data_IF_372771486739
#
_entry.id   IF_372771486739
#
_cell.length_a   1.000
_cell.length_b   1.000
_cell.length_c   1.000
_cell.angle_alpha   90.00
_cell.angle_beta   90.00
_cell.angle_gamma   90.00
#
_symmetry.space_group_name_H-M   'P 1'
#
loop_
_entity.id
_entity.type
_entity.pdbx_description
1 polymer ?
#
# COMPACT_ATOMS: atom_id res chain seq x y z
N UNK A 1 9.08 7.41 -2.05
CA UNK A 1 7.85 8.00 -0.85
C UNK A 1 8.33 6.60 0.14
N UNK A 2 8.59 5.43 -0.22
CA UNK A 2 8.72 4.65 0.65
C UNK A 2 9.92 5.05 1.83
N UNK A 3 10.79 5.30 2.18
CA UNK A 3 11.66 5.67 2.93
C UNK A 3 11.18 6.99 4.01
N UNK A 4 10.33 7.16 3.80
CA UNK A 4 9.93 8.72 4.63
C UNK A 4 8.77 7.99 5.39
N UNK A 5 7.98 7.49 4.49
CA UNK A 5 7.28 6.21 5.40
C UNK A 5 7.62 5.19 6.41
N UNK A 6 8.32 4.64 5.92
CA UNK A 6 9.64 3.32 7.07
C UNK A 6 9.81 4.39 8.12
N UNK A 7 10.84 5.77 7.66
CA UNK A 7 11.30 6.40 9.19
C UNK A 7 10.38 7.09 10.54
N UNK A 8 9.37 7.10 8.96
CA UNK A 8 7.69 7.84 10.37
C UNK A 8 7.52 6.71 11.14
N UNK A 9 7.24 5.31 10.65
CA UNK A 9 6.62 4.37 11.44
C UNK A 9 7.50 3.54 12.31
N UNK A 10 8.46 4.00 11.84
CA UNK A 10 9.72 2.81 12.46
C UNK A 10 9.51 1.30 12.09
N UNK A 11 8.71 1.09 10.74
CA UNK A 11 8.75 -0.66 10.24
C UNK A 11 8.94 -0.35 8.39
N UNK A 12 9.40 -1.47 7.77
CA UNK A 12 9.83 -1.91 6.86
C UNK A 12 8.48 -1.37 5.76
N UNK A 13 8.88 -0.90 4.56
CA UNK A 13 8.08 -0.16 3.51
C UNK A 13 8.40 -0.57 2.15
N UNK A 14 7.69 -1.29 1.47
CA UNK A 14 8.76 -1.53 0.29
C UNK A 14 7.25 -1.01 -1.03
N UNK A 15 6.99 -0.53 -1.86
CA UNK A 15 6.63 0.09 -3.05
C UNK A 15 6.24 -1.10 -3.82
N UNK A 16 4.56 -1.48 -4.21
CA UNK A 16 4.39 -2.64 -5.15
C UNK A 16 3.92 -2.16 -6.30
N UNK A 17 3.80 -2.39 -7.09
CA UNK A 17 3.19 -2.04 -8.27
C UNK A 17 1.70 -3.16 -8.90
N UNK A 18 0.69 -2.15 -8.73
CA UNK A 18 -0.46 -2.95 -9.07
C UNK A 18 -1.00 -3.08 -10.32
N UNK A 19 -0.78 -2.51 -11.26
CA UNK A 19 -0.80 -3.24 -12.60
C UNK A 19 0.24 -4.41 -12.92
N UNK A 20 0.92 -5.16 -11.99
CA UNK A 20 1.96 -5.59 -12.66
C UNK A 20 1.27 -7.07 -11.46
N UNK A 21 1.33 -8.11 -12.33
CA UNK A 21 0.67 -9.43 -11.56
C UNK A 21 1.75 -9.94 -10.99
N UNK A 22 1.23 -10.83 -9.13
CA UNK A 22 2.47 -11.09 -8.48
C UNK A 22 3.37 -9.75 -8.21
N UNK A 23 3.59 -9.07 -8.36
CA UNK A 23 4.44 -7.85 -7.96
C UNK A 23 3.90 -7.45 -6.20
N UNK A 24 2.58 -7.41 -5.70
CA UNK A 24 1.98 -7.50 -4.21
C UNK A 24 2.49 -8.57 -3.37
N UNK A 25 2.37 -9.60 -4.33
CA UNK A 25 2.73 -11.34 -3.87
C UNK A 25 4.08 -11.09 -2.97
N UNK A 26 5.10 -11.18 -4.23
CA UNK A 26 6.46 -11.36 -4.27
C UNK A 26 7.07 -9.65 -3.20
N UNK A 27 6.76 -8.81 -2.93
CA UNK A 27 6.77 -7.49 -2.23
C UNK A 27 5.85 -8.16 -0.54
N UNK A 28 5.64 -8.47 -1.00
CA UNK A 28 4.88 -9.16 0.79
C UNK A 28 5.62 -10.80 0.80
N UNK A 29 5.97 -11.50 0.20
CA UNK A 29 7.11 -12.25 0.64
C UNK A 29 8.79 -11.42 0.89
N UNK A 30 9.13 -10.60 0.55
CA UNK A 30 9.96 -9.68 0.73
C UNK A 30 10.12 -8.97 2.06
N UNK A 31 8.88 -8.87 2.49
CA UNK A 31 8.83 -8.22 3.70
C UNK A 31 9.05 -9.39 5.03
N UNK A 32 8.27 -10.18 4.51
CA UNK A 32 8.36 -11.47 5.62
C UNK A 32 9.22 -11.91 5.62
N UNK A 33 10.16 -12.27 4.47
CA UNK A 33 11.64 -12.40 4.55
C UNK A 33 12.57 -11.53 5.73
N UNK A 34 12.21 -10.12 5.42
CA UNK A 34 12.65 -9.50 6.25
C UNK A 34 11.86 -9.30 8.27
N UNK A 35 11.35 -10.30 8.41
CA UNK A 35 11.10 -10.40 9.82
C UNK A 35 9.28 -9.66 10.09
N UNK A 36 8.78 -9.38 9.03
CA UNK A 36 7.40 -8.50 9.51
C UNK A 36 6.64 -9.88 9.26
N UNK A 37 5.67 -9.91 10.37
CA UNK A 37 4.52 -10.98 10.70
C UNK A 37 3.06 -9.88 10.19
N UNK A 38 2.85 -8.66 10.48
CA UNK A 38 1.55 -8.05 10.18
C UNK A 38 2.08 -7.38 9.11
N UNK A 39 1.16 -7.29 7.51
CA UNK A 39 1.56 -6.60 6.95
C UNK A 39 0.11 -5.94 6.86
N UNK A 40 0.20 -4.92 5.90
CA UNK A 40 -0.76 -4.13 5.62
C UNK A 40 -0.56 -3.30 4.04
N UNK A 41 -1.73 -3.45 3.60
CA UNK A 41 -1.47 -3.00 2.44
C UNK A 41 -2.10 -1.14 2.05
N UNK A 42 -1.37 -0.79 2.01
CA UNK A 42 -1.81 1.09 1.98
C UNK A 42 -2.16 1.52 0.42
N UNK A 43 -3.12 1.74 -0.32
CA UNK A 43 -3.36 1.81 -1.82
C UNK A 43 -2.66 2.98 -1.42
N UNK A 44 -2.39 3.33 -2.94
CA UNK A 44 -1.85 5.20 -3.24
C UNK A 44 -2.64 5.17 -4.32
N UNK A 45 -4.01 5.51 -3.82
CA UNK A 45 -5.48 6.00 -4.57
C UNK A 45 -6.11 7.34 -3.70
N UNK A 46 -6.62 7.98 -4.79
CA UNK A 46 -7.30 9.04 -3.90
C UNK A 46 -8.92 8.73 -4.47
N UNK A 47 -9.28 8.05 -5.38
CA UNK A 47 -11.02 8.14 -5.31
C UNK A 47 -11.16 6.37 -6.07
N UNK A 48 -12.25 6.50 -6.53
CA UNK A 48 -12.87 5.36 -7.57
C UNK A 48 -11.74 5.12 -9.26
N UNK A 49 -10.43 5.37 -8.91
CA UNK A 49 -9.77 5.34 -9.88
C UNK A 49 -9.83 3.76 -10.75
N UNK A 50 -9.68 2.90 -9.13
CA UNK A 50 -9.86 1.63 -9.62
C UNK A 50 -11.20 0.88 -9.23
N UNK A 51 -11.37 -0.17 -9.51
CA UNK A 51 -12.39 -1.04 -8.46
C UNK A 51 -11.98 -1.95 -7.07
N UNK A 52 -12.54 -1.57 -6.25
CA UNK A 52 -12.19 -1.77 -5.21
C UNK A 52 -12.24 -3.50 -4.76
N UNK A 53 -12.57 -3.97 -5.88
CA UNK A 53 -12.58 -6.04 -5.65
C UNK A 53 -11.33 -5.64 -5.75
N UNK A 54 -10.10 -4.92 -7.06
CA UNK A 54 -8.79 -5.73 -7.16
C UNK A 54 -8.03 -5.15 -6.09
N UNK A 55 -8.27 -4.33 -5.13
CA UNK A 55 -7.32 -4.21 -3.59
C UNK A 55 -7.66 -5.43 -2.79
N UNK A 56 -8.76 -5.61 -2.75
CA UNK A 56 -9.07 -7.15 -1.84
C UNK A 56 -8.10 -8.38 -2.21
N UNK A 57 -8.52 -8.82 -4.03
CA UNK A 57 -8.07 -9.51 -4.54
C UNK A 57 -6.30 -9.79 -4.24
N UNK A 58 -6.11 -8.45 -4.25
CA UNK A 58 -4.10 -8.07 -4.20
C UNK A 58 -3.97 -8.22 -2.63
N UNK A 59 -4.76 -7.60 -1.81
CA UNK A 59 -5.03 -8.44 -0.17
C UNK A 59 -4.82 -9.38 0.22
N UNK A 60 -5.83 -10.70 -0.62
CA UNK A 60 -5.95 -11.83 -0.26
C UNK A 60 -4.97 -12.58 -0.67
N UNK A 61 -4.22 -12.43 -1.88
CA UNK A 61 -3.18 -13.02 -2.41
C UNK A 61 -2.14 -12.84 -1.48
N UNK A 62 -1.82 -11.54 -1.22
CA UNK A 62 -0.83 -11.55 -0.58
C UNK A 62 -0.84 -11.81 0.87
N UNK A 63 -2.09 -12.27 1.45
CA UNK A 63 -2.71 -12.84 2.79
C UNK A 63 -2.18 -11.62 3.91
N UNK A 64 -2.24 -9.86 2.80
CA UNK A 64 -2.28 -9.27 4.81
C UNK A 64 -3.96 -8.30 4.12
N UNK A 65 -3.98 -7.37 5.38
CA UNK A 65 -5.10 -6.52 5.67
C UNK A 65 -5.01 -5.37 4.47
N UNK A 66 -6.13 -4.70 3.53
CA UNK A 66 -6.29 -3.67 2.88
C UNK A 66 -6.68 -2.72 3.70
N UNK A 67 -5.71 -1.24 3.37
CA UNK A 67 -6.42 -0.22 4.19
C UNK A 67 -7.43 0.73 3.07
N UNK A 68 -8.25 1.94 3.79
CA UNK A 68 -8.98 2.62 2.46
C UNK A 68 -7.87 2.73 1.89
N UNK A 69 -8.84 3.94 0.82
CA UNK A 69 -8.08 4.80 -0.64
C UNK A 69 -7.73 5.66 0.45
N UNK A 70 -6.93 6.75 -0.07
CA UNK A 70 -6.64 8.03 0.32
C UNK A 70 -8.00 9.00 0.66
N UNK A 71 -8.95 8.87 -0.26
CA UNK A 71 -10.07 9.29 -0.34
C UNK A 71 -9.78 11.02 -0.26
N UNK A 72 -10.98 11.96 0.05
CA UNK A 72 -10.74 13.25 0.01
C UNK A 72 -9.67 13.59 1.19
N UNK A 73 -8.83 13.27 1.47
CA UNK A 73 -8.07 13.71 3.04
C UNK A 73 -7.45 15.09 3.25
N UNK A 74 -7.96 15.76 3.61
CA UNK A 74 -7.42 17.37 3.54
C UNK A 74 -6.05 17.81 3.84
N UNK A 75 -5.26 16.62 4.15
CA UNK A 75 -3.61 16.62 3.66
C UNK A 75 -3.41 16.69 2.74
N UNK A 76 -3.60 15.94 1.53
CA UNK A 76 -3.56 15.78 0.34
C UNK A 76 -4.16 16.72 -0.69
N UNK A 77 -5.01 17.57 0.14
CA UNK A 77 -5.40 19.20 -0.72
C UNK A 77 -4.55 20.13 -0.38
N UNK A 78 -3.85 20.37 0.80
CA UNK A 78 -2.84 20.93 1.36
C UNK A 78 -1.45 20.74 0.47
N UNK A 79 -1.20 19.13 0.10
CA UNK A 79 0.26 19.26 -0.96
C UNK A 79 -0.51 19.46 -2.68
N UNK A 80 -1.80 19.16 -2.73
CA UNK A 80 -2.14 19.92 -4.27
C UNK A 80 -1.79 21.59 -4.69
N UNK A 81 -1.90 21.96 -3.25
CA UNK A 81 -2.00 23.57 -2.96
C UNK A 81 -0.77 23.88 -3.35
N UNK A 82 0.26 23.54 -2.60
CA UNK A 82 1.50 23.92 -2.02
C UNK A 82 2.77 24.09 -3.11
#
# INVERSE_FOLDING_TARGET
TGMLLAARLAVPVIAAALDEEGSIASVAEQLRSSGSQQLALAPYLIGPEIEASVLEEAAKEAGCSTAEPLGPYPAIGKLALA
#
